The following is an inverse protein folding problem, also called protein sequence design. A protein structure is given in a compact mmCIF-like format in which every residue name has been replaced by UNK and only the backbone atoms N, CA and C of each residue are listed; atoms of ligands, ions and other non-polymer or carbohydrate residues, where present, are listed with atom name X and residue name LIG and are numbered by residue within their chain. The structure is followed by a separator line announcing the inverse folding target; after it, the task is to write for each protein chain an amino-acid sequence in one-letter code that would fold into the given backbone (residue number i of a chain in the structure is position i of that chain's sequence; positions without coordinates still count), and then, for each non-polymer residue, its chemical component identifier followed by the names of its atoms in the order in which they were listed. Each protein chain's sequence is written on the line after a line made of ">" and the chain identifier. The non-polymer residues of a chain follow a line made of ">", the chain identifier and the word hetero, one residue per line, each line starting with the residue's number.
data_IF_263654163706
#
_entry.id   IF_263654163706
#
_cell.length_a   1.000
_cell.length_b   1.000
_cell.length_c   1.000
_cell.angle_alpha   90.00
_cell.angle_beta   90.00
_cell.angle_gamma   90.00
#
_symmetry.space_group_name_H-M   'P 1'
#
loop_
_entity.id
_entity.type
_entity.pdbx_description
1 polymer ?
#
# COMPACT_ATOMS: atom_id res chain seq x y z
N UNK A 1 17.53 12.94 0.29
CA UNK A 1 15.93 12.47 -0.34
C UNK A 1 15.10 13.64 0.16
N UNK A 2 14.86 14.63 -0.69
CA UNK A 2 13.65 15.54 0.35
C UNK A 2 12.34 14.77 -0.21
N UNK A 3 11.90 15.03 1.33
CA UNK A 3 10.45 14.64 1.24
C UNK A 3 9.47 15.61 1.07
N UNK A 4 9.40 16.07 -0.13
CA UNK A 4 9.01 16.70 -0.50
C UNK A 4 7.22 16.55 -0.02
N UNK A 5 6.57 17.66 0.38
CA UNK A 5 5.55 18.31 1.14
C UNK A 5 4.29 17.25 0.96
N UNK A 6 4.31 15.93 1.26
CA UNK A 6 3.51 14.66 1.06
C UNK A 6 2.02 15.28 1.26
N UNK A 7 1.56 15.33 0.55
CA UNK A 7 0.00 16.01 0.35
C UNK A 7 -0.70 15.32 1.42
N UNK A 8 -1.44 15.58 2.74
CA UNK A 8 -2.16 15.06 3.45
C UNK A 8 -3.73 15.17 3.57
N UNK A 9 -4.48 14.22 3.46
CA UNK A 9 -5.88 13.64 3.30
C UNK A 9 -6.43 13.47 4.77
N UNK A 10 -6.26 13.20 5.59
CA UNK A 10 -6.42 13.33 6.60
C UNK A 10 -5.95 13.83 7.54
N UNK A 11 -5.54 14.86 8.19
CA UNK A 11 -4.75 15.78 9.29
C UNK A 11 -4.83 14.84 10.48
N UNK A 12 -4.08 14.08 11.33
CA UNK A 12 -4.46 12.70 12.12
C UNK A 12 -2.99 12.09 12.11
N UNK A 13 -2.39 11.22 12.88
CA UNK A 13 -1.57 10.22 13.11
C UNK A 13 -2.47 9.05 12.93
N UNK A 14 -3.43 8.49 11.86
CA UNK A 14 -4.36 7.59 11.48
C UNK A 14 -3.34 6.77 9.74
N UNK A 15 -4.02 5.52 9.73
CA UNK A 15 -3.84 4.82 8.29
C UNK A 15 -4.09 5.95 6.96
N UNK A 16 -5.53 6.82 7.72
CA UNK A 16 -5.97 7.11 6.65
C UNK A 16 -5.17 8.81 6.03
N UNK A 17 -4.24 9.30 6.31
CA UNK A 17 -3.57 10.27 6.57
C UNK A 17 -3.07 11.00 5.08
N UNK A 18 -2.18 9.62 4.49
CA UNK A 18 -1.97 9.72 3.16
C UNK A 18 -2.57 8.91 2.26
N UNK A 19 -3.38 8.04 2.03
CA UNK A 19 -4.45 7.80 1.67
C UNK A 19 -5.24 8.82 0.36
N UNK A 20 -4.95 8.53 -0.63
CA UNK A 20 -5.85 9.61 -1.42
C UNK A 20 -6.63 9.25 -2.69
N UNK A 21 -7.67 10.00 -3.10
CA UNK A 21 -9.08 9.30 -3.75
C UNK A 21 -7.93 8.30 -4.68
N UNK A 22 -9.49 7.51 -4.98
CA UNK A 22 -8.46 6.67 -5.76
C UNK A 22 -8.86 7.08 -7.70
N UNK A 23 -7.87 6.52 -8.89
CA UNK A 23 -7.72 7.08 -10.14
C UNK A 23 -9.19 6.61 -10.75
N UNK A 24 -9.48 7.32 -11.22
CA UNK A 24 -10.95 7.14 -11.90
C UNK A 24 -10.72 6.57 -13.65
N UNK A 25 -11.38 5.21 -13.70
CA UNK A 25 -11.38 4.61 -14.87
C UNK A 25 -12.25 5.07 -15.33
N UNK A 26 -12.38 5.54 -16.48
CA UNK A 26 -13.32 5.79 -17.42
C UNK A 26 -13.96 5.12 -18.28
N UNK A 27 -13.63 3.83 -18.01
CA UNK A 27 -14.49 2.32 -18.55
C UNK A 27 -15.24 1.79 -17.65
N UNK A 28 -15.37 2.15 -16.77
CA UNK A 28 -16.35 1.53 -15.25
C UNK A 28 -17.26 2.80 -14.73
N UNK A 29 -17.16 3.64 -14.91
CA UNK A 29 -17.72 4.89 -14.63
C UNK A 29 -17.75 5.38 -12.73
N UNK A 30 -18.08 6.52 -12.54
CA UNK A 30 -17.68 7.51 -11.39
C UNK A 30 -17.52 5.82 -10.30
N UNK A 31 -17.41 5.84 -8.91
CA UNK A 31 -17.49 5.08 -7.53
C UNK A 31 -16.82 3.56 -8.07
N UNK A 32 -16.09 3.14 -9.02
CA UNK A 32 -15.13 1.83 -9.28
C UNK A 32 -13.95 1.95 -8.98
N UNK A 33 -13.52 0.95 -8.47
CA UNK A 33 -11.81 1.35 -8.52
C UNK A 33 -11.39 -0.16 -9.18
N UNK A 34 -10.09 -0.27 -9.02
CA UNK A 34 -9.42 -1.83 -9.36
C UNK A 34 -8.88 -2.25 -8.04
N UNK A 35 -9.04 -3.43 -8.17
CA UNK A 35 -8.59 -4.14 -6.33
C UNK A 35 -6.98 -3.21 -6.95
N UNK A 36 -6.25 -3.60 -7.64
CA UNK A 36 -4.77 -3.64 -8.32
C UNK A 36 -4.16 -2.22 -7.76
N UNK A 37 -5.60 -0.76 -8.04
CA UNK A 37 -5.07 0.31 -7.24
C UNK A 37 -5.10 0.55 -5.41
N UNK A 38 -6.29 -0.19 -5.30
CA UNK A 38 -6.19 -0.18 -3.61
C UNK A 38 -5.17 -0.70 -3.07
N UNK A 39 -4.85 -2.00 -3.74
CA UNK A 39 -3.61 -2.60 -2.81
C UNK A 39 -2.07 -1.88 -3.02
N UNK A 40 -2.18 -0.98 -4.43
CA UNK A 40 -1.00 -0.39 -4.14
C UNK A 40 -1.30 1.41 -3.25
N UNK A 41 -2.41 1.40 -3.02
CA UNK A 41 -2.72 2.44 -1.91
C UNK A 41 -2.72 2.33 -0.68
N UNK A 42 -2.93 0.77 -0.61
CA UNK A 42 -3.26 0.21 1.21
C UNK A 42 -2.03 1.03 1.80
N UNK A 43 -1.91 1.49 3.13
CA UNK A 43 -0.51 1.44 4.10
C UNK A 43 -0.38 -0.13 4.33
N UNK A 44 1.10 0.19 4.61
CA UNK A 44 1.90 -0.54 4.78
C UNK A 44 1.64 -1.92 5.91
N UNK A 45 1.06 -1.24 7.29
CA UNK A 45 0.84 -1.63 8.27
C UNK A 45 -0.48 -2.35 7.76
N UNK A 46 -1.66 -2.13 6.93
CA UNK A 46 -2.46 -3.20 6.62
C UNK A 46 -2.19 -3.75 5.35
N UNK A 47 -1.85 -3.35 4.11
CA UNK A 47 -1.14 -4.28 3.18
C UNK A 47 -0.50 -5.85 3.71
N UNK A 48 0.33 -6.08 4.93
CA UNK A 48 0.58 -6.94 5.31
C UNK A 48 -0.03 -8.10 6.42
N UNK A 49 -1.46 -7.40 6.84
CA UNK A 49 -2.44 -7.94 7.39
C UNK A 49 -3.07 -9.00 6.50
N UNK A 50 -3.39 -8.54 4.92
CA UNK A 50 -4.38 -9.00 4.27
C UNK A 50 -3.26 -9.84 3.22
N UNK A 51 -1.93 -9.52 3.08
CA UNK A 51 -1.19 -10.04 2.39
C UNK A 51 -0.24 -11.08 3.13
N UNK A 52 -0.52 -12.50 2.85
CA UNK A 52 0.74 -13.16 3.36
C UNK A 52 2.21 -13.26 2.86
N UNK A 53 3.37 -12.34 3.88
CA UNK A 53 4.36 -12.15 3.07
C UNK A 53 5.17 -13.81 3.38
N UNK A 54 5.36 -14.69 3.40
CA UNK A 54 5.89 -15.68 3.67
C UNK A 54 7.57 -15.67 3.59
N UNK A 55 8.23 -14.60 2.89
CA UNK A 55 10.09 -14.40 2.71
C UNK A 55 10.27 -13.00 3.70
N UNK A 56 11.50 -13.29 3.83
CA UNK A 56 11.69 -12.07 4.72
C UNK A 56 12.59 -11.20 3.77
N UNK A 57 11.85 -9.88 3.99
CA UNK A 57 12.11 -8.26 3.48
C UNK A 57 12.93 -7.54 4.18
N UNK A 58 13.81 -7.34 3.44
CA UNK A 58 15.02 -6.10 4.06
C UNK A 58 14.35 -5.26 4.32
N UNK A 59 14.32 -4.56 5.44
CA UNK A 59 14.14 -3.47 6.01
C UNK A 59 12.77 -3.61 6.48
N UNK A 60 12.01 -4.30 6.48
CA UNK A 60 10.61 -4.22 6.10
C UNK A 60 10.51 -4.16 8.14
N UNK A 61 10.46 -4.68 8.49
CA UNK A 61 10.40 -4.51 10.32
C UNK A 61 10.33 -2.79 10.93
N UNK A 62 11.95 -2.55 10.29
CA UNK A 62 11.89 -1.31 10.64
C UNK A 62 10.41 0.15 10.50
N UNK A 63 9.87 -0.52 9.12
CA UNK A 63 8.22 0.43 9.02
C UNK A 63 7.99 0.39 9.71
N UNK A 64 7.54 -1.35 10.31
CA UNK A 64 6.20 -1.41 10.79
C UNK A 64 6.48 -1.38 12.56
N UNK A 65 7.71 -0.98 12.64
CA UNK A 65 7.79 -0.60 14.23
C UNK A 65 7.49 0.94 14.71
N UNK A 66 7.98 2.04 13.62
CA UNK A 66 7.70 3.09 13.22
C UNK A 66 6.23 3.37 13.27
N UNK A 67 5.87 4.27 14.42
CA UNK A 67 4.30 4.37 14.42
C UNK A 67 3.84 5.12 13.37
N UNK A 68 4.11 6.10 12.65
CA UNK A 68 4.23 6.86 11.09
C UNK A 68 4.42 6.05 10.19
N UNK A 69 5.57 5.77 10.12
CA UNK A 69 6.55 4.77 8.56
C UNK A 69 5.19 3.29 8.46
N UNK A 70 5.25 2.99 9.40
CA UNK A 70 4.09 1.67 9.43
C UNK A 70 2.68 2.08 8.38
N UNK A 71 3.02 3.63 8.42
CA UNK A 71 1.15 3.75 7.52
C UNK A 71 1.80 4.23 6.31
N UNK A 72 3.37 4.38 5.72
CA UNK A 72 3.40 4.69 4.20
C UNK A 72 2.90 3.66 3.43
N UNK A 73 2.08 4.45 2.44
CA UNK A 73 1.42 3.38 0.95
C UNK A 73 2.52 2.56 0.06
N UNK A 74 2.23 1.39 -0.63
CA UNK A 74 2.92 0.77 -0.79
C UNK A 74 3.74 0.97 -1.98
N UNK A 75 2.78 2.08 -2.73
CA UNK A 75 3.75 2.48 -3.96
C UNK A 75 4.58 3.59 -3.65
N UNK A 76 4.58 4.23 -2.15
CA UNK A 76 5.54 5.12 -1.57
C UNK A 76 6.84 4.85 -1.03
N UNK A 77 6.62 3.28 -1.08
CA UNK A 77 7.82 2.54 0.18
C UNK A 77 9.03 2.69 -1.32
N UNK A 78 10.50 2.57 -0.79
CA UNK A 78 11.58 2.46 -1.79
C UNK A 78 11.45 1.44 -2.63
N UNK A 79 11.73 2.27 -3.82
CA UNK A 79 11.97 0.63 -4.79
C UNK A 79 12.22 -0.75 -4.32
N UNK A 80 13.37 -0.97 -3.36
CA UNK A 80 14.05 -1.97 -2.91
C UNK A 80 12.69 -3.02 -1.59
N UNK A 81 12.74 -2.14 -0.71
CA UNK A 81 11.32 -2.91 -0.89
C UNK A 81 9.86 -3.26 -1.28
N UNK A 82 9.72 -2.37 -2.06
CA UNK A 82 8.15 -2.15 -2.80
C UNK A 82 8.52 -3.52 -4.28
N UNK A 83 9.91 -3.99 -4.52
CA UNK A 83 10.34 -5.09 -5.41
C UNK A 83 10.03 -6.22 -4.35
N UNK A 84 10.45 -6.49 -3.47
CA UNK A 84 10.41 -7.59 -2.35
C UNK A 84 9.12 -8.02 -2.47
N UNK A 85 8.46 -6.70 -1.61
CA UNK A 85 6.42 -7.09 -1.39
C UNK A 85 6.02 -7.40 -2.98
N UNK A 86 5.60 -6.80 -3.81
CA UNK A 86 5.32 -7.21 -4.94
C UNK A 86 5.62 -7.90 -6.00
N UNK A 87 6.60 -8.99 -5.24
CA UNK A 87 7.27 -9.91 -6.06
C UNK A 87 7.07 -11.22 -6.97
N UNK A 88 6.52 -11.06 -8.66
CA UNK A 88 6.15 -11.76 -9.51
C UNK A 88 4.43 -11.35 -9.19
N UNK A 89 3.74 -10.01 -8.64
CA UNK A 89 2.80 -9.68 -8.07
C UNK A 89 1.76 -10.97 -7.43
N UNK A 90 2.56 -11.67 -6.71
CA UNK A 90 1.72 -12.60 -6.08
C UNK A 90 0.77 -12.23 -4.63
N UNK A 91 0.80 -10.97 -4.64
CA UNK A 91 -0.59 -10.05 -3.98
C UNK A 91 -1.52 -10.27 -4.55
N UNK A 92 -1.72 -9.93 -5.67
CA UNK A 92 -2.88 -9.83 -6.32
C UNK A 92 -3.56 -10.85 -6.60
N UNK A 93 -3.13 -11.94 -6.79
CA UNK A 93 -3.71 -13.77 -6.58
C UNK A 93 -4.12 -14.05 -5.59
N UNK A 94 -3.11 -13.96 -4.16
CA UNK A 94 -3.39 -14.10 -2.62
C UNK A 94 -4.91 -13.63 -2.27
N UNK A 95 -5.07 -12.21 -2.38
CA UNK A 95 -6.09 -11.41 -2.36
C UNK A 95 -7.51 -11.32 -3.05
N UNK A 96 -7.07 -11.76 -4.51
CA UNK A 96 -8.57 -12.17 -5.64
C UNK A 96 -8.88 -13.60 -5.09
N UNK A 97 -8.32 -14.75 -5.13
CA UNK A 97 -8.22 -16.05 -4.37
C UNK A 97 -9.31 -15.52 -2.74
N UNK A 98 -8.62 -15.09 -1.78
CA UNK A 98 -9.26 -14.69 -0.55
C UNK A 98 -11.10 -13.73 -0.72
N UNK A 99 -11.59 -13.28 -1.96
CA UNK A 99 -12.35 -12.71 -2.29
C UNK A 99 -13.55 -13.69 -2.89
N UNK A 100 -13.07 -15.01 -2.98
CA UNK A 100 -14.15 -15.97 -4.03
C UNK A 100 -14.97 -16.37 -2.57
#
# INVERSE_FOLDING_TARGET
>A
MELGEQKVYVDEASWKRHIPPLPDHREFGHGWALVSDLLLCLPLSIFVQIVQVSYKVDNLEDYLRDALRKHTLIRNLPRSVRQQLLYKRRYIFSVMDSLQ
#
